data_IF_774038051665
#
_entry.id   IF_774038051665
#
_cell.length_a   1.000
_cell.length_b   1.000
_cell.length_c   1.000
_cell.angle_alpha   90.00
_cell.angle_beta   90.00
_cell.angle_gamma   90.00
#
_symmetry.space_group_name_H-M   'P 1'
#
loop_
_entity.id
_entity.type
_entity.pdbx_description
1 polymer ?
#
# COMPACT_ATOMS: atom_id res chain seq x y z
N UNK A 1 -20.73 -54.67 27.58
CA UNK A 1 -20.30 -56.11 27.19
C UNK A 1 -19.82 -56.90 28.19
N UNK A 2 -21.13 -57.86 28.12
CA UNK A 2 -20.42 -58.58 29.34
C UNK A 2 -19.64 -60.34 28.85
N UNK A 3 -18.43 -60.63 29.22
CA UNK A 3 -17.47 -61.66 28.49
C UNK A 3 -17.40 -62.46 29.89
N UNK A 4 -17.74 -63.72 29.64
CA UNK A 4 -18.03 -64.73 30.53
C UNK A 4 -16.60 -64.78 30.70
N UNK A 5 -15.33 -64.28 29.87
CA UNK A 5 -13.70 -64.26 30.82
C UNK A 5 -13.53 -62.80 31.67
N UNK A 6 -14.70 -62.12 32.12
CA UNK A 6 -14.43 -60.70 32.41
C UNK A 6 -13.31 -60.70 33.56
N UNK A 7 -13.70 -61.90 34.45
CA UNK A 7 -13.19 -61.83 35.50
C UNK A 7 -11.71 -61.98 35.97
N UNK A 8 -11.15 -62.53 34.53
CA UNK A 8 -9.88 -63.10 34.02
C UNK A 8 -8.91 -62.09 33.70
N UNK A 9 -9.65 -61.09 33.19
CA UNK A 9 -8.76 -59.66 32.12
C UNK A 9 -7.88 -59.39 33.23
N UNK A 10 -6.48 -59.27 33.00
CA UNK A 10 -5.40 -58.36 34.10
C UNK A 10 -4.94 -59.13 35.37
N UNK A 11 -5.69 -60.00 35.76
CA UNK A 11 -5.15 -61.08 36.43
C UNK A 11 -4.15 -62.33 36.51
N UNK A 12 -3.26 -62.10 35.56
CA UNK A 12 -2.39 -62.95 35.16
C UNK A 12 -2.48 -64.60 35.25
N UNK A 13 -3.62 -64.66 34.57
CA UNK A 13 -4.53 -65.71 34.65
C UNK A 13 -3.92 -66.93 33.13
N UNK A 14 -3.77 -67.91 33.15
CA UNK A 14 -3.31 -69.05 31.85
C UNK A 14 -4.52 -69.48 31.55
N UNK A 15 -5.03 -69.34 30.41
CA UNK A 15 -6.26 -69.81 29.81
C UNK A 15 -5.57 -71.62 29.64
N UNK A 16 -7.15 -72.29 30.17
CA UNK A 16 -6.97 -74.13 29.52
C UNK A 16 -6.97 -74.30 28.21
N UNK A 17 -6.42 -75.46 27.74
CA UNK A 17 -6.76 -75.51 26.16
C UNK A 17 -8.21 -75.66 25.86
N UNK A 18 -8.75 -75.74 26.52
CA UNK A 18 -10.31 -76.14 25.85
C UNK A 18 -11.16 -74.40 25.96
N UNK A 19 -10.25 -73.17 27.06
CA UNK A 19 -11.02 -71.93 27.05
C UNK A 19 -10.18 -71.03 25.95
N UNK A 20 -9.08 -71.59 25.63
CA UNK A 20 -7.91 -70.63 24.27
C UNK A 20 -9.57 -70.45 23.03
N UNK A 21 -9.79 -71.84 22.51
CA UNK A 21 -10.58 -71.90 21.06
C UNK A 21 -11.90 -70.47 21.49
N UNK A 22 -12.47 -70.36 22.75
CA UNK A 22 -13.54 -69.79 22.84
C UNK A 22 -13.24 -68.22 22.90
N UNK A 23 -12.31 -68.00 23.85
CA UNK A 23 -11.70 -66.83 23.75
C UNK A 23 -11.28 -66.13 21.94
N UNK A 24 -10.66 -66.85 21.39
CA UNK A 24 -10.60 -66.84 19.85
C UNK A 24 -11.70 -66.32 19.42
N UNK A 25 -12.79 -67.56 19.47
CA UNK A 25 -14.41 -67.23 18.85
C UNK A 25 -14.72 -65.77 19.30
N UNK A 26 -14.66 -65.40 20.69
CA UNK A 26 -15.15 -63.68 21.02
C UNK A 26 -14.32 -63.02 20.66
N UNK A 27 -13.14 -63.02 20.41
CA UNK A 27 -12.02 -62.09 19.85
C UNK A 27 -12.90 -62.17 18.13
N UNK A 28 -13.08 -63.21 17.29
CA UNK A 28 -13.13 -63.07 15.77
C UNK A 28 -14.81 -62.36 15.70
N UNK A 29 -15.63 -62.92 16.42
CA UNK A 29 -17.12 -62.23 16.56
C UNK A 29 -16.61 -60.51 16.71
N UNK A 30 -16.00 -60.10 17.87
CA UNK A 30 -15.51 -58.62 18.00
C UNK A 30 -14.90 -57.60 16.77
N UNK A 31 -14.29 -58.68 16.23
CA UNK A 31 -13.46 -58.15 14.42
C UNK A 31 -14.41 -58.26 13.89
N UNK A 32 -15.21 -58.93 13.69
CA UNK A 32 -16.46 -59.13 12.82
C UNK A 32 -17.02 -57.49 13.13
N UNK A 33 -17.90 -57.19 13.75
CA UNK A 33 -18.35 -56.63 14.74
C UNK A 33 -17.87 -54.98 14.58
N UNK A 34 -16.32 -55.15 14.86
CA UNK A 34 -15.40 -53.89 14.32
C UNK A 34 -15.66 -53.16 13.00
N UNK A 35 -15.48 -54.41 12.70
CA UNK A 35 -15.26 -54.53 10.71
C UNK A 35 -16.54 -53.74 10.41
N UNK A 36 -18.07 -54.20 10.59
CA UNK A 36 -19.21 -53.95 10.41
C UNK A 36 -19.43 -52.18 10.83
N UNK A 37 -19.20 -52.14 12.01
CA UNK A 37 -19.04 -50.74 12.42
C UNK A 37 -18.31 -49.85 11.88
N UNK A 38 -17.06 -49.86 11.07
CA UNK A 38 -16.14 -49.43 10.14
C UNK A 38 -16.47 -49.02 8.58
N UNK A 39 -17.58 -49.91 8.71
CA UNK A 39 -18.44 -50.06 7.17
C UNK A 39 -19.36 -48.85 7.45
N UNK A 40 -20.18 -49.24 8.43
CA UNK A 40 -20.93 -48.13 8.98
C UNK A 40 -20.67 -46.66 8.90
N UNK A 41 -19.20 -46.41 9.41
CA UNK A 41 -18.51 -44.76 9.80
C UNK A 41 -18.46 -44.34 8.20
N UNK A 42 -17.49 -45.28 7.70
CA UNK A 42 -17.26 -44.95 6.10
C UNK A 42 -18.30 -44.66 4.89
N UNK A 43 -19.78 -45.18 5.25
CA UNK A 43 -20.93 -44.74 4.62
C UNK A 43 -21.60 -43.91 4.79
N UNK A 44 -21.64 -43.61 6.56
CA UNK A 44 -21.90 -42.03 6.78
C UNK A 44 -21.34 -41.01 6.75
N UNK A 45 -19.61 -41.17 6.76
CA UNK A 45 -18.68 -39.80 6.11
C UNK A 45 -18.62 -39.84 4.41
N UNK A 46 -18.67 -41.05 3.60
CA UNK A 46 -19.22 -41.06 2.55
C UNK A 46 -20.82 -39.89 2.46
N UNK A 47 -21.44 -39.78 2.69
CA UNK A 47 -22.88 -39.37 2.85
C UNK A 47 -22.56 -37.94 3.52
N UNK A 48 -21.95 -37.66 4.11
CA UNK A 48 -21.92 -36.37 4.51
C UNK A 48 -20.90 -35.52 4.37
N UNK A 49 -19.90 -35.97 3.23
CA UNK A 49 -19.19 -34.98 2.39
C UNK A 49 -20.09 -35.10 0.81
N UNK A 50 -20.90 -36.17 0.39
CA UNK A 50 -21.62 -36.01 -0.45
C UNK A 50 -23.01 -34.50 -0.32
N UNK A 51 -23.42 -34.57 1.04
CA UNK A 51 -24.39 -33.47 1.40
C UNK A 51 -23.29 -32.29 1.43
N UNK A 52 -22.45 -31.87 2.18
CA UNK A 52 -21.70 -31.19 2.14
C UNK A 52 -21.24 -30.58 1.12
N UNK A 53 -20.81 -31.27 0.05
CA UNK A 53 -20.51 -30.62 -1.29
C UNK A 53 -21.92 -30.28 -2.48
N UNK A 54 -23.25 -31.07 -2.24
CA UNK A 54 -24.70 -30.42 -2.88
C UNK A 54 -24.66 -29.32 -1.79
N UNK A 55 -24.83 -29.17 -0.06
CA UNK A 55 -24.90 -27.51 0.55
C UNK A 55 -23.89 -26.58 -0.49
N UNK A 56 -22.95 -26.81 -0.38
CA UNK A 56 -21.93 -26.26 -1.20
C UNK A 56 -22.27 -25.43 -2.48
N UNK A 57 -22.64 -26.39 -3.42
CA UNK A 57 -23.41 -26.28 -4.68
C UNK A 57 -24.35 -25.48 -4.72
N UNK A 58 -25.31 -25.48 -3.65
CA UNK A 58 -26.53 -24.61 -3.41
C UNK A 58 -26.55 -23.11 -3.23
N UNK A 59 -25.61 -23.33 -2.38
CA UNK A 59 -25.10 -21.80 -1.47
C UNK A 59 -24.62 -21.18 -3.12
N UNK A 60 -23.79 -21.10 -3.44
CA UNK A 60 -23.44 -20.82 -5.13
C UNK A 60 -24.69 -20.74 -5.70
N UNK A 61 -25.47 -21.54 -5.99
CA UNK A 61 -26.28 -21.28 -6.79
C UNK A 61 -27.29 -20.35 -6.74
N UNK A 62 -27.70 -20.05 -4.92
CA UNK A 62 -27.99 -18.95 -4.38
C UNK A 62 -27.36 -17.33 -4.49
N UNK A 63 -26.29 -17.76 -4.05
CA UNK A 63 -25.69 -16.39 -4.29
C UNK A 63 -25.47 -16.19 -5.98
N UNK A 64 -25.48 -16.92 -6.78
CA UNK A 64 -25.35 -16.22 -8.35
C UNK A 64 -26.52 -15.60 -8.63
N UNK A 65 -27.68 -16.44 -8.40
CA UNK A 65 -29.47 -15.85 -8.99
C UNK A 65 -29.53 -14.52 -7.72
N UNK A 66 -29.32 -14.26 -6.64
CA UNK A 66 -29.50 -13.20 -5.39
C UNK A 66 -28.45 -11.94 -6.13
N UNK A 67 -27.34 -12.20 -6.75
CA UNK A 67 -26.73 -11.23 -7.81
C UNK A 67 -27.17 -10.91 -9.13
N UNK A 68 -28.16 -11.59 -9.65
CA UNK A 68 -29.41 -11.18 -10.76
C UNK A 68 -29.88 -10.19 -10.42
N UNK A 69 -30.39 -10.25 -9.64
CA UNK A 69 -31.65 -9.19 -8.59
C UNK A 69 -31.22 -8.48 -7.75
N UNK A 70 -29.86 -8.10 -7.87
CA UNK A 70 -29.47 -7.31 -6.69
C UNK A 70 -29.76 -5.55 -7.08
N UNK A 71 -30.26 -5.01 -6.32
CA UNK A 71 -31.00 -3.13 -6.53
C UNK A 71 -29.96 -2.81 -7.62
N UNK A 72 -28.48 -3.08 -6.82
CA UNK A 72 -27.56 -2.17 -7.41
C UNK A 72 -27.44 -2.14 -9.19
N UNK A 73 -27.62 -3.52 -9.85
CA UNK A 73 -27.85 -3.51 -11.38
C UNK A 73 -28.87 -3.01 -11.95
N UNK A 74 -30.08 -2.31 -11.06
CA UNK A 74 -30.74 -1.38 -11.87
C UNK A 74 -30.76 -0.03 -11.53
N UNK A 75 -29.47 0.04 -10.93
CA UNK A 75 -29.26 1.72 -10.92
C UNK A 75 -29.06 2.32 -12.37
N UNK A 76 -29.50 3.44 -12.85
CA UNK A 76 -29.09 4.05 -13.74
C UNK A 76 -27.28 4.46 -13.62
N UNK A 77 -26.51 4.60 -14.84
CA UNK A 77 -24.99 4.60 -14.73
C UNK A 77 -24.10 6.19 -13.87
N UNK A 78 -25.54 6.95 -13.69
CA UNK A 78 -25.12 8.39 -13.12
C UNK A 78 -24.66 8.19 -12.07
N UNK A 79 -26.32 7.37 -11.33
CA UNK A 79 -26.30 7.15 -9.55
C UNK A 79 -25.15 6.56 -9.65
N UNK A 80 -25.21 5.30 -9.92
CA UNK A 80 -24.13 4.27 -9.86
C UNK A 80 -22.51 4.73 -9.84
N UNK A 81 -22.46 6.28 -10.44
CA UNK A 81 -21.14 6.58 -10.48
C UNK A 81 -20.84 7.69 -9.43
N UNK A 82 -22.00 7.90 -8.94
CA UNK A 82 -21.65 8.80 -7.58
C UNK A 82 -22.04 8.31 -6.72
N UNK A 83 -22.63 6.70 -6.30
CA UNK A 83 -21.86 6.00 -5.74
C UNK A 83 -20.35 5.72 -5.64
N UNK A 84 -19.92 5.61 -6.39
CA UNK A 84 -18.17 5.08 -6.99
C UNK A 84 -17.45 6.27 -6.46
N UNK A 85 -17.99 7.36 -6.27
CA UNK A 85 -17.18 8.63 -5.91
C UNK A 85 -17.31 8.92 -4.33
N UNK A 86 -18.47 8.40 -4.09
CA UNK A 86 -18.79 8.57 -2.59
C UNK A 86 -17.64 7.74 -1.56
N UNK A 87 -17.28 6.64 -2.30
CA UNK A 87 -16.80 6.00 -1.37
C UNK A 87 -14.96 6.47 -1.42
N UNK A 88 -14.89 7.68 -2.55
CA UNK A 88 -13.52 8.15 -2.09
C UNK A 88 -13.06 8.77 -0.67
N UNK A 89 -13.48 9.40 -0.20
CA UNK A 89 -13.10 10.33 0.93
C UNK A 89 -13.17 9.63 2.21
N UNK A 90 -13.33 7.85 2.23
CA UNK A 90 -13.02 7.47 3.50
C UNK A 90 -11.58 7.25 3.45
N UNK A 91 -10.79 7.22 2.43
CA UNK A 91 -9.41 6.96 2.56
C UNK A 91 -8.20 7.98 2.87
N UNK A 92 -8.83 8.73 3.32
CA UNK A 92 -7.59 9.98 3.47
C UNK A 92 -6.48 10.14 4.83
N UNK A 93 -7.38 8.66 5.50
CA UNK A 93 -6.23 8.39 6.10
C UNK A 93 -4.99 7.20 6.19
N UNK A 94 -4.19 7.86 5.66
CA UNK A 94 -2.94 6.94 5.48
C UNK A 94 -2.51 5.17 4.91
N UNK A 95 -3.79 4.75 4.54
CA UNK A 95 -3.61 3.55 3.89
C UNK A 95 -3.77 3.01 2.82
N UNK A 96 -4.33 4.36 1.67
CA UNK A 96 -4.24 3.26 -0.01
C UNK A 96 -3.57 4.90 -0.48
N UNK A 97 -2.58 4.83 -0.74
CA UNK A 97 -1.76 5.12 -1.77
C UNK A 97 -2.06 4.10 -2.81
N UNK A 98 -2.20 4.43 -4.33
CA UNK A 98 -2.66 3.92 -5.46
C UNK A 98 -1.48 2.33 -5.37
N UNK A 99 -2.92 1.56 -4.95
CA UNK A 99 -2.84 0.31 -4.38
C UNK A 99 -4.11 -0.91 -5.07
N UNK A 100 -4.00 -1.90 -4.75
CA UNK A 100 -5.18 -2.84 -5.31
C UNK A 100 -6.11 -2.84 -4.24
N UNK A 101 -5.86 -2.02 -3.41
CA UNK A 101 -6.94 -1.99 -2.13
C UNK A 101 -7.70 -0.23 -2.63
N UNK A 102 -7.52 0.44 -3.38
CA UNK A 102 -7.79 1.89 -3.63
C UNK A 102 -9.50 1.58 -4.34
N UNK A 103 -10.78 2.46 -4.11
CA UNK A 103 -11.77 1.95 -4.25
C UNK A 103 -11.80 2.24 -6.11
N UNK A 104 -11.11 3.53 -6.62
CA UNK A 104 -11.04 2.99 -8.18
C UNK A 104 -10.60 1.45 -8.95
N UNK A 105 -10.03 0.85 -8.54
CA UNK A 105 -9.36 -0.21 -8.46
C UNK A 105 -10.16 -1.28 -7.49
N UNK A 106 -10.68 -1.52 -7.24
CA UNK A 106 -11.79 -2.45 -6.48
C UNK A 106 -12.90 -2.53 -6.92
N UNK A 107 -13.89 -1.11 -7.37
CA UNK A 107 -15.15 -1.11 -8.55
C UNK A 107 -14.19 -1.52 -9.73
N UNK A 108 -13.05 -1.52 -10.30
CA UNK A 108 -13.16 -1.50 -11.75
C UNK A 108 -12.79 -3.07 -11.80
N UNK A 109 -12.57 -4.24 -11.11
CA UNK A 109 -12.85 -5.23 -10.57
C UNK A 109 -13.93 -5.90 -10.30
N UNK A 110 -14.95 -5.56 -9.63
CA UNK A 110 -15.83 -6.41 -9.48
C UNK A 110 -17.18 -6.92 -10.86
N UNK A 111 -17.01 -6.51 -11.83
CA UNK A 111 -17.59 -6.91 -12.97
C UNK A 111 -17.18 -5.79 -14.42
N UNK A 112 -17.84 -6.61 -15.57
CA UNK A 112 -17.39 -5.65 -16.95
C UNK A 112 -17.98 -4.21 -16.54
N UNK A 113 -19.45 -4.01 -16.44
CA UNK A 113 -20.08 -3.02 -16.60
C UNK A 113 -19.67 -2.19 -15.67
N UNK A 114 -18.78 -2.43 -14.44
CA UNK A 114 -18.50 -1.32 -13.25
C UNK A 114 -17.35 -1.05 -13.68
N UNK A 115 -16.63 -2.01 -14.21
CA UNK A 115 -15.13 -1.58 -14.98
C UNK A 115 -15.29 -0.43 -16.24
N UNK A 116 -16.21 -0.83 -17.03
CA UNK A 116 -16.37 0.19 -17.76
C UNK A 116 -17.13 1.77 -17.53
N UNK A 117 -17.67 1.53 -16.45
CA UNK A 117 -18.07 2.81 -15.59
C UNK A 117 -17.28 3.82 -14.63
N UNK A 118 -16.24 2.45 -14.14
CA UNK A 118 -15.08 3.37 -13.39
C UNK A 118 -14.36 3.88 -14.25
N UNK A 119 -13.99 3.50 -15.40
CA UNK A 119 -13.04 4.17 -16.89
C UNK A 119 -13.85 5.04 -17.20
N UNK A 120 -15.10 5.43 -17.51
CA UNK A 120 -15.67 6.37 -17.96
C UNK A 120 -16.56 7.67 -17.01
N UNK A 121 -15.82 7.52 -15.76
CA UNK A 121 -15.82 8.38 -14.56
C UNK A 121 -14.72 8.89 -14.10
N UNK A 122 -13.85 9.66 -14.89
CA UNK A 122 -12.64 10.14 -14.54
C UNK A 122 -12.04 10.85 -13.34
N UNK A 123 -13.17 11.56 -12.72
CA UNK A 123 -12.67 11.57 -11.58
C UNK A 123 -12.42 10.74 -10.19
N UNK A 124 -12.68 9.61 -10.70
CA UNK A 124 -12.11 8.42 -9.45
C UNK A 124 -11.16 8.29 -9.60
N UNK A 125 -10.18 8.93 -11.11
CA UNK A 125 -8.46 9.08 -10.87
C UNK A 125 -7.55 9.44 -11.09
N UNK A 126 -8.80 10.99 -10.07
CA UNK A 126 -7.96 12.40 -10.25
C UNK A 126 -7.19 12.87 -8.96
N UNK A 127 -7.47 11.72 -8.41
CA UNK A 127 -6.62 11.84 -6.62
C UNK A 127 -5.21 11.29 -6.69
N UNK A 128 -4.09 11.61 -7.13
CA UNK A 128 -3.03 11.20 -7.03
C UNK A 128 -2.51 11.14 -5.53
N UNK A 129 -2.00 10.01 -5.15
CA UNK A 129 -0.81 9.66 -3.95
C UNK A 129 0.22 9.22 -4.24
N UNK A 130 1.63 9.83 -3.87
CA UNK A 130 2.78 9.39 -4.07
C UNK A 130 3.21 9.92 -2.55
N UNK A 131 3.62 8.37 -2.03
CA UNK A 131 4.35 8.33 -0.73
C UNK A 131 5.42 7.22 -1.02
N UNK A 132 7.01 7.53 -1.15
CA UNK A 132 8.22 7.14 -1.22
C UNK A 132 8.75 6.52 0.02
N UNK A 133 9.32 5.29 -0.17
CA UNK A 133 9.46 5.17 1.27
C UNK A 133 10.69 5.99 1.82
N UNK A 134 10.54 6.01 3.29
CA UNK A 134 11.98 6.58 3.54
C UNK A 134 13.03 5.26 3.92
N UNK A 135 14.37 5.73 3.20
CA UNK A 135 15.17 4.61 3.14
C UNK A 135 16.16 4.97 4.63
N UNK A 136 16.27 4.20 5.42
CA UNK A 136 17.16 4.42 6.85
C UNK A 136 18.19 3.63 6.33
N UNK A 137 19.22 4.07 5.81
CA UNK A 137 20.78 3.00 6.10
C UNK A 137 21.10 2.92 7.61
N UNK A 138 20.81 1.74 8.28
CA UNK A 138 20.95 1.49 9.84
C UNK A 138 22.74 2.21 10.39
N UNK A 139 22.70 3.43 10.88
CA UNK A 139 23.99 3.04 10.93
C UNK A 139 25.38 2.62 12.16
N UNK A 140 24.39 1.47 12.57
CA UNK A 140 25.27 0.45 13.36
C UNK A 140 25.43 -1.22 13.06
N UNK A 141 25.20 -1.08 11.75
CA UNK A 141 26.08 -2.25 11.13
C UNK A 141 27.17 -2.68 10.74
N UNK A 142 27.99 -3.66 11.43
CA UNK A 142 29.37 -3.74 11.08
C UNK A 142 29.76 -3.62 9.46
N UNK A 143 30.99 -2.91 9.25
CA UNK A 143 31.15 -2.82 8.08
C UNK A 143 31.27 -4.04 7.01
N UNK A 144 31.30 -5.50 7.14
CA UNK A 144 31.97 -6.22 6.85
C UNK A 144 30.71 -6.82 5.80
N UNK A 145 29.62 -6.47 6.94
CA UNK A 145 27.81 -6.48 5.87
C UNK A 145 27.13 -5.51 5.00
N UNK A 146 28.12 -4.34 5.35
CA UNK A 146 27.09 -3.52 4.48
C UNK A 146 26.65 -3.39 3.27
N UNK A 147 27.81 -3.63 2.37
CA UNK A 147 27.98 -4.27 0.90
C UNK A 147 26.88 -5.14 -0.14
N UNK A 148 26.13 -6.18 1.10
CA UNK A 148 25.78 -7.00 0.36
C UNK A 148 24.32 -6.30 0.87
N UNK A 149 24.04 -5.69 1.97
CA UNK A 149 22.78 -4.70 2.10
C UNK A 149 22.11 -3.63 1.31
N UNK A 150 23.63 -2.87 0.89
CA UNK A 150 22.79 -1.51 0.40
C UNK A 150 22.85 -1.84 -1.27
N UNK A 151 23.01 -2.55 -2.36
CA UNK A 151 23.22 -3.11 -3.55
C UNK A 151 21.19 -3.68 -3.59
N UNK A 152 20.90 -4.64 -2.91
CA UNK A 152 19.64 -4.69 -2.36
C UNK A 152 18.76 -4.03 -2.26
N UNK A 153 19.42 -2.96 -1.45
CA UNK A 153 17.70 -1.76 -1.24
C UNK A 153 18.01 -0.76 -2.31
N UNK A 154 18.58 -0.34 -2.93
CA UNK A 154 18.63 0.24 -4.33
C UNK A 154 17.89 -0.02 -5.17
N UNK A 155 18.04 -1.72 -5.03
CA UNK A 155 17.02 -2.41 -6.80
C UNK A 155 15.72 -2.71 -6.07
N UNK A 156 15.10 -2.92 -4.77
CA UNK A 156 14.11 -2.65 -4.35
C UNK A 156 13.51 -1.09 -3.83
N UNK A 157 14.42 -0.41 -3.97
CA UNK A 157 13.74 1.05 -3.86
C UNK A 157 13.40 1.38 -5.52
N UNK A 158 14.10 1.19 -6.64
CA UNK A 158 14.16 1.35 -8.17
C UNK A 158 12.23 0.56 -8.54
N UNK A 159 12.27 -0.55 -8.21
CA UNK A 159 11.49 -1.28 -8.52
C UNK A 159 10.05 -0.66 -7.20
N UNK A 160 10.16 -0.17 -6.20
CA UNK A 160 9.05 0.34 -5.78
C UNK A 160 8.48 1.70 -6.44
N UNK A 161 9.87 2.30 -6.37
CA UNK A 161 9.42 3.84 -7.11
C UNK A 161 9.02 3.31 -9.11
N UNK A 162 9.11 2.00 -9.84
CA UNK A 162 8.68 2.05 -11.17
C UNK A 162 7.29 1.66 -10.94
N UNK A 163 6.79 0.84 -10.22
CA UNK A 163 5.51 0.53 -9.46
C UNK A 163 4.76 1.94 -9.01
N UNK A 164 5.13 2.75 -8.63
CA UNK A 164 4.89 4.21 -8.41
C UNK A 164 4.55 4.50 -9.54
N UNK A 165 5.61 5.26 -10.81
CA UNK A 165 5.74 5.37 -11.72
C UNK A 165 3.98 5.06 -12.85
N UNK A 166 4.47 3.58 -12.90
CA UNK A 166 3.34 3.09 -13.42
C UNK A 166 1.96 3.36 -13.12
N UNK A 167 1.48 2.94 -11.79
CA UNK A 167 0.45 3.62 -11.10
C UNK A 167 0.08 4.97 -11.71
N UNK A 168 1.06 5.85 -11.37
CA UNK A 168 0.98 7.19 -11.54
C UNK A 168 0.34 7.59 -13.18
N UNK A 169 1.04 6.87 -14.07
CA UNK A 169 0.70 7.30 -15.57
C UNK A 169 -0.58 6.74 -15.70
N UNK A 170 -1.11 5.76 -15.27
CA UNK A 170 -2.46 4.81 -15.56
C UNK A 170 -3.49 5.76 -14.85
N UNK A 171 -3.30 6.15 -13.73
CA UNK A 171 -4.38 7.51 -13.22
C UNK A 171 -4.71 8.73 -13.72
N UNK A 172 -3.46 9.00 -14.00
CA UNK A 172 -3.10 10.11 -15.13
C UNK A 172 -3.85 10.39 -16.59
N UNK A 173 -3.54 9.01 -17.02
CA UNK A 173 -4.41 8.46 -18.54
C UNK A 173 -6.19 8.52 -17.74
N UNK A 174 -6.49 7.80 -17.16
CA UNK A 174 -7.64 7.51 -16.79
C UNK A 174 -8.28 8.62 -16.05
N UNK A 175 -7.60 9.71 -15.46
CA UNK A 175 -8.63 10.67 -14.84
C UNK A 175 -8.02 12.22 -16.02
N UNK A 176 -8.13 11.54 -17.53
CA UNK A 176 -8.32 12.49 -18.65
C UNK A 176 -8.02 13.76 -18.68
N UNK A 177 -9.03 14.79 -18.50
CA UNK A 177 -9.01 16.43 -18.38
C UNK A 177 -9.06 17.06 -17.00
N UNK A 178 -9.47 16.05 -15.78
CA UNK A 178 -10.09 16.42 -14.62
C UNK A 178 -9.40 17.12 -13.84
N UNK A 179 -9.05 17.84 -13.47
CA UNK A 179 -8.48 18.62 -12.19
C UNK A 179 -8.20 17.72 -10.93
N UNK A 180 -6.61 18.09 -10.85
CA UNK A 180 -5.88 16.75 -10.09
C UNK A 180 -6.08 17.71 -8.94
N UNK A 181 -5.50 16.48 -7.43
CA UNK A 181 -5.57 16.63 -6.63
C UNK A 181 -4.52 15.44 -6.25
N UNK A 182 -3.09 16.40 -5.89
CA UNK A 182 -2.35 15.41 -5.51
C UNK A 182 -1.40 15.62 -4.01
N UNK A 183 -1.21 14.76 -3.36
CA UNK A 183 -0.52 14.06 -2.68
C UNK A 183 1.03 13.95 -2.59
N UNK A 184 1.59 14.32 -2.10
CA UNK A 184 3.15 13.62 -2.23
C UNK A 184 4.04 13.72 -0.75
N UNK A 185 4.60 12.51 -0.42
CA UNK A 185 5.62 12.52 0.69
C UNK A 185 6.87 12.23 0.29
N UNK A 186 7.96 12.71 0.32
CA UNK A 186 9.17 12.32 -0.37
C UNK A 186 10.32 12.58 0.47
N UNK A 187 11.45 12.04 0.21
CA UNK A 187 13.06 12.51 1.21
C UNK A 187 13.58 12.34 0.08
N UNK A 188 14.66 13.24 -0.17
CA UNK A 188 15.84 13.01 -0.91
C UNK A 188 17.30 12.74 -0.03
N UNK A 189 17.47 12.62 1.18
CA UNK A 189 18.28 12.03 1.56
C UNK A 189 18.22 10.69 2.33
N UNK A 190 19.22 10.22 2.02
CA UNK A 190 19.70 8.74 2.78
C UNK A 190 20.12 8.91 4.46
N UNK A 191 19.62 8.08 5.25
CA UNK A 191 19.58 8.96 6.65
C UNK A 191 20.94 7.58 7.08
N UNK A 192 22.05 8.23 7.09
CA UNK A 192 23.42 7.38 7.21
C UNK A 192 24.38 8.47 6.88
N UNK A 193 25.62 9.08 7.86
CA UNK A 193 26.73 9.69 7.43
C UNK A 193 27.52 9.29 6.66
N UNK A 194 27.40 7.80 6.15
CA UNK A 194 28.97 7.36 6.02
C UNK A 194 28.88 7.16 4.02
N UNK A 195 30.05 7.80 3.43
CA UNK A 195 30.26 8.10 2.21
C UNK A 195 31.15 6.94 1.59
N UNK A 196 29.97 5.83 1.62
CA UNK A 196 30.39 4.57 1.12
C UNK A 196 29.85 5.05 -0.65
N UNK A 197 30.83 3.56 -1.78
CA UNK A 197 30.40 3.63 -3.34
C UNK A 197 29.17 3.48 -3.32
N UNK A 198 28.37 2.47 -2.21
CA UNK A 198 26.73 1.82 -2.66
C UNK A 198 26.15 3.18 -2.11
N UNK A 199 26.21 3.73 -0.89
CA UNK A 199 25.34 5.08 -0.77
C UNK A 199 25.22 5.75 -1.78
N UNK A 200 26.69 6.13 -2.54
CA UNK A 200 26.30 6.95 -3.65
C UNK A 200 25.38 6.18 -4.57
N UNK A 201 25.25 4.89 -4.76
CA UNK A 201 24.48 4.35 -5.90
C UNK A 201 22.82 4.32 -5.37
N UNK A 202 22.62 3.90 -4.03
CA UNK A 202 21.38 4.22 -3.60
C UNK A 202 20.49 6.15 -3.74
N UNK A 203 22.00 7.04 -3.23
CA UNK A 203 21.33 8.20 -3.78
C UNK A 203 21.11 8.89 -5.03
N UNK A 204 21.66 8.12 -6.00
CA UNK A 204 21.60 7.89 -7.73
C UNK A 204 20.12 7.41 -7.61
N UNK A 205 20.07 6.51 -7.45
CA UNK A 205 18.44 5.34 -7.45
C UNK A 205 17.57 6.57 -7.22
N UNK A 206 18.05 7.57 -6.08
CA UNK A 206 16.54 8.19 -5.07
C UNK A 206 16.70 9.70 -6.04
N UNK A 207 17.40 10.18 -6.35
CA UNK A 207 17.23 11.23 -7.62
C UNK A 207 17.20 11.22 -8.52
N UNK A 208 17.39 9.80 -9.58
CA UNK A 208 16.85 9.58 -10.83
C UNK A 208 15.54 9.15 -10.44
N UNK A 209 14.72 8.59 -9.22
CA UNK A 209 13.64 8.03 -9.31
C UNK A 209 12.66 9.17 -9.12
N UNK A 210 13.16 10.15 -8.09
CA UNK A 210 12.25 11.33 -7.93
C UNK A 210 12.33 11.75 -9.01
N UNK A 211 13.19 12.13 -9.78
CA UNK A 211 13.65 13.08 -10.81
C UNK A 211 12.73 12.75 -12.17
N UNK A 212 12.12 11.45 -12.25
CA UNK A 212 11.04 10.93 -12.99
C UNK A 212 10.02 11.11 -12.93
N UNK A 213 9.71 10.43 -11.27
CA UNK A 213 8.19 11.39 -10.81
C UNK A 213 8.01 12.63 -10.45
N UNK A 214 8.62 13.38 -10.33
CA UNK A 214 8.94 15.11 -10.05
C UNK A 214 7.62 15.44 -11.66
N UNK A 215 8.90 14.99 -12.91
CA UNK A 215 8.55 15.07 -14.59
C UNK A 215 7.26 15.04 -14.59
N UNK A 216 7.18 13.56 -14.13
CA UNK A 216 5.52 13.26 -14.85
C UNK A 216 4.46 13.76 -13.72
N UNK A 217 4.77 14.53 -12.43
CA UNK A 217 3.85 15.46 -12.05
C UNK A 217 4.24 16.59 -12.74
N UNK A 218 4.52 17.15 -13.22
CA UNK A 218 4.94 18.55 -13.74
C UNK A 218 4.31 18.68 -15.41
N UNK A 219 4.02 17.44 -15.96
CA UNK A 219 3.97 17.28 -17.16
C UNK A 219 2.27 17.84 -17.23
N UNK A 220 1.93 17.68 -16.18
CA UNK A 220 0.18 18.03 -15.74
C UNK A 220 0.03 18.90 -14.83
N UNK A 221 0.80 19.84 -14.57
CA UNK A 221 1.09 20.70 -13.93
C UNK A 221 -0.19 21.81 -14.22
N UNK A 222 -0.47 21.97 -15.24
CA UNK A 222 -1.95 22.61 -15.76
C UNK A 222 -3.37 22.27 -15.07
N UNK A 223 -3.52 21.16 -14.63
CA UNK A 223 -4.43 20.44 -14.48
C UNK A 223 -4.68 20.61 -12.48
N UNK A 224 -3.41 20.69 -12.02
CA UNK A 224 -3.32 20.82 -10.46
C UNK A 224 -4.12 22.13 -10.13
N UNK A 225 -5.72 21.09 -9.30
CA UNK A 225 -6.38 22.39 -8.14
C UNK A 225 -6.24 22.39 -7.11
N UNK A 226 -5.52 21.06 -6.67
CA UNK A 226 -4.93 20.89 -5.23
C UNK A 226 -3.77 20.28 -5.12
N UNK A 227 -2.85 20.29 -4.20
CA UNK A 227 -1.69 19.70 -3.77
C UNK A 227 -1.10 19.86 -2.32
N UNK A 228 -0.40 18.76 -2.08
CA UNK A 228 -0.24 18.70 -0.70
C UNK A 228 1.17 18.17 -0.91
N UNK A 229 2.22 18.77 -0.51
CA UNK A 229 3.83 18.58 -0.74
C UNK A 229 4.30 18.12 1.08
N UNK A 230 4.27 16.75 1.08
CA UNK A 230 5.54 16.84 2.70
C UNK A 230 6.76 16.51 2.33
N UNK A 231 8.03 17.30 1.72
CA UNK A 231 9.09 16.86 1.68
C UNK A 231 10.37 17.23 2.33
N UNK A 232 11.37 16.47 2.10
CA UNK A 232 12.46 16.23 2.84
C UNK A 232 13.60 16.63 1.35
N UNK A 233 14.22 17.83 1.83
CA UNK A 233 14.92 18.47 0.81
C UNK A 233 16.65 19.00 1.06
N UNK A 234 17.59 17.91 0.01
CA UNK A 234 18.68 18.25 0.61
C UNK A 234 19.11 19.88 0.69
N UNK A 235 19.24 20.76 1.12
CA UNK A 235 19.84 21.78 1.24
C UNK A 235 21.07 22.60 0.03
N UNK A 236 21.23 21.71 -0.94
CA UNK A 236 22.34 22.25 -2.29
C UNK A 236 21.18 22.25 -2.92
N UNK A 237 20.55 23.32 -3.33
CA UNK A 237 19.17 23.99 -4.23
C UNK A 237 19.87 23.20 -5.80
N UNK A 238 20.81 22.75 -6.37
CA UNK A 238 21.53 22.21 -7.60
C UNK A 238 21.01 21.00 -7.86
N UNK A 239 20.77 20.23 -6.98
CA UNK A 239 21.03 18.88 -7.14
C UNK A 239 19.39 18.19 -6.88
N UNK A 240 18.52 18.77 -6.20
CA UNK A 240 17.30 18.50 -5.47
C UNK A 240 16.43 18.47 -7.05
N UNK A 241 15.29 17.60 -6.64
CA UNK A 241 14.46 16.74 -7.62
C UNK A 241 13.41 17.75 -7.32
N UNK A 242 13.53 17.71 -5.73
CA UNK A 242 11.87 18.03 -5.18
C UNK A 242 11.72 19.45 -5.42
N UNK A 243 12.71 20.14 -5.37
CA UNK A 243 12.42 21.70 -5.37
C UNK A 243 11.93 22.02 -6.40
N UNK A 244 12.27 21.42 -7.74
CA UNK A 244 11.61 21.89 -9.05
C UNK A 244 9.90 21.91 -8.85
N UNK A 245 9.48 21.28 -7.73
CA UNK A 245 8.03 21.57 -7.19
C UNK A 245 7.41 22.93 -6.73
N UNK A 246 8.71 23.42 -5.93
CA UNK A 246 8.43 24.80 -5.38
C UNK A 246 8.51 25.81 -6.35
N UNK A 247 9.33 25.65 -7.69
CA UNK A 247 9.83 26.61 -8.62
C UNK A 247 8.63 26.77 -9.26
N UNK A 248 7.37 27.09 -9.49
CA UNK A 248 6.49 27.10 -10.76
C UNK A 248 5.54 28.56 -10.72
N UNK A 249 5.36 29.16 -11.66
CA UNK A 249 4.84 30.66 -11.98
C UNK A 249 3.80 29.82 -12.35
N UNK A 250 3.20 31.28 -12.04
CA UNK A 250 1.78 31.06 -12.49
C UNK A 250 0.90 30.59 -13.53
N UNK A 251 1.45 30.45 -14.39
CA UNK A 251 0.61 30.35 -16.05
C UNK A 251 1.26 28.40 -15.67
N UNK A 252 1.85 28.00 -15.10
CA UNK A 252 2.31 26.34 -15.01
C UNK A 252 1.35 26.09 -14.27
N UNK A 253 0.55 26.20 -13.46
CA UNK A 253 -0.45 25.84 -12.55
C UNK A 253 -1.87 26.80 -12.36
N UNK A 254 -1.89 27.62 -13.40
CA UNK A 254 -3.36 28.02 -13.68
C UNK A 254 -4.93 27.94 -12.56
N UNK A 255 -5.28 26.58 -12.87
CA UNK A 255 -6.33 26.04 -11.93
C UNK A 255 -6.30 25.84 -10.59
N UNK A 256 -5.10 25.89 -9.48
CA UNK A 256 -4.33 25.77 -8.14
C UNK A 256 -5.16 26.63 -7.35
N UNK A 257 -6.27 25.87 -6.42
CA UNK A 257 -7.08 26.35 -5.90
C UNK A 257 -6.59 26.32 -4.08
N UNK A 258 -5.84 25.02 -3.76
CA UNK A 258 -5.46 24.87 -2.84
C UNK A 258 -3.99 24.60 -2.41
N UNK A 259 -2.96 24.66 -2.01
CA UNK A 259 -1.46 24.14 -1.61
C UNK A 259 -0.94 24.05 -0.10
N UNK A 260 -0.42 22.81 0.19
CA UNK A 260 -0.23 22.63 1.57
C UNK A 260 1.37 21.97 1.31
N UNK A 261 2.46 22.86 1.95
CA UNK A 261 3.63 22.32 1.42
C UNK A 261 4.62 22.53 3.24
N UNK A 262 4.88 21.19 3.23
CA UNK A 262 5.41 20.68 4.08
C UNK A 262 6.78 20.79 4.15
N UNK A 263 8.23 21.49 4.31
CA UNK A 263 9.42 21.05 4.05
C UNK A 263 10.08 20.39 5.48
N UNK A 264 10.21 19.38 5.51
CA UNK A 264 11.28 18.81 6.63
C UNK A 264 12.83 19.27 6.38
N UNK A 265 13.62 19.00 7.28
CA UNK A 265 14.96 18.84 7.43
C UNK A 265 15.54 17.28 7.56
N UNK A 266 16.34 16.88 6.31
CA UNK A 266 17.16 15.59 7.14
C UNK A 266 17.88 16.05 7.68
N UNK A 267 17.39 15.30 8.98
CA UNK A 267 18.29 15.30 10.27
C UNK A 267 19.33 14.03 10.07
N UNK A 268 20.47 14.84 9.75
CA UNK A 268 21.68 13.77 9.97
C UNK A 268 22.20 13.59 11.41
N UNK A 269 22.09 12.39 12.14
CA UNK A 269 22.62 12.23 13.31
C UNK A 269 24.01 12.36 13.51
N UNK A 270 23.80 13.65 14.43
CA UNK A 270 25.06 13.94 14.94
C UNK A 270 26.19 12.94 15.93
N UNK A 271 27.01 12.59 15.10
CA UNK A 271 28.07 11.87 15.84
C UNK A 271 28.50 13.03 16.88
N UNK A 272 28.43 12.14 18.45
CA UNK A 272 29.01 12.81 19.22
C UNK A 272 30.49 13.22 19.44
N UNK A 273 30.90 14.37 18.90
CA UNK A 273 32.20 14.77 19.13
C UNK A 273 32.67 15.17 17.92
N UNK A 274 32.11 15.91 16.87
CA UNK A 274 32.46 16.76 15.79
C UNK A 274 31.78 18.02 15.88
N UNK A 275 32.50 19.06 16.45
CA UNK A 275 32.29 20.31 16.36
C UNK A 275 31.31 20.38 14.33
N UNK A 276 30.37 20.49 14.78
CA UNK A 276 30.08 20.69 12.88
C UNK A 276 30.20 22.53 12.86
N UNK A 277 30.73 23.00 11.73
CA UNK A 277 30.91 24.58 11.58
C UNK A 277 29.21 24.73 11.06
N UNK A 278 28.68 25.43 11.47
CA UNK A 278 27.42 25.78 11.22
C UNK A 278 27.01 26.59 9.61
N UNK A 279 27.58 25.64 8.72
CA UNK A 279 27.20 26.31 7.45
C UNK A 279 25.37 26.20 6.98
N UNK A 280 25.47 27.69 7.15
CA UNK A 280 23.86 27.64 6.92
C UNK A 280 23.17 26.60 5.47
N UNK A 281 22.74 25.27 6.22
CA UNK A 281 21.93 24.70 5.31
C UNK A 281 21.31 25.37 4.49
N UNK A 282 20.48 26.10 4.83
CA UNK A 282 19.50 26.96 3.95
C UNK A 282 20.07 27.68 3.19
N UNK A 283 21.85 28.31 2.59
CA UNK A 283 22.12 29.16 2.15
C UNK A 283 22.03 28.72 0.48
N UNK A 284 21.20 29.20 -0.31
CA UNK A 284 20.56 29.18 -1.66
C UNK A 284 19.33 28.40 -2.00
N UNK A 285 18.47 28.17 -1.11
CA UNK A 285 17.18 27.49 -1.21
C UNK A 285 16.37 28.86 -1.42
N UNK A 286 16.21 29.10 -2.54
CA UNK A 286 15.20 30.75 -3.20
C UNK A 286 13.92 29.63 -3.17
N UNK A 287 13.09 30.50 -1.88
CA UNK A 287 11.59 29.55 -2.10
C UNK A 287 10.92 30.53 -2.69
N UNK A 288 10.81 30.39 -4.19
CA UNK A 288 9.56 30.97 -4.77
C UNK A 288 8.56 30.61 -4.29
N UNK A 289 7.29 31.22 -3.57
CA UNK A 289 5.90 29.95 -3.35
C UNK A 289 5.40 29.60 -4.77
N UNK A 290 4.60 28.82 -4.90
CA UNK A 290 3.67 28.56 -5.97
C UNK A 290 2.64 29.90 -6.03
N UNK A 291 2.86 30.54 -6.42
CA UNK A 291 1.81 31.60 -7.25
C UNK A 291 0.99 31.47 -7.94
N UNK A 292 -0.08 31.13 -7.53
CA UNK A 292 -1.25 30.95 -9.03
C UNK A 292 -2.92 31.76 -8.42
N UNK A 293 -2.99 32.44 -9.35
CA UNK A 293 -3.99 33.28 -9.99
C UNK A 293 -5.41 32.87 -8.76
N UNK A 294 -5.54 31.84 -9.25
CA UNK A 294 -6.75 30.56 -8.85
C UNK A 294 -6.50 30.50 -7.35
N UNK A 295 -5.58 30.82 -6.62
CA UNK A 295 -4.93 30.26 -5.69
C UNK A 295 -5.88 31.05 -3.97
N UNK A 296 -6.75 29.85 -3.39
CA UNK A 296 -7.36 30.57 -2.50
C UNK A 296 -6.77 30.34 -1.03
N UNK A 297 -5.76 29.17 -1.20
CA UNK A 297 -5.70 28.66 0.57
C UNK A 297 -4.03 28.45 -0.04
N UNK A 298 -3.00 29.02 0.97
CA UNK A 298 -1.49 29.10 0.95
C UNK A 298 -1.40 28.23 2.60
N UNK A 299 -0.84 27.27 2.43
CA UNK A 299 -0.34 26.38 3.97
C UNK A 299 1.78 26.27 3.66
N UNK A 300 2.44 26.96 4.09
CA UNK A 300 4.04 26.90 3.97
C UNK A 300 4.04 26.66 5.50
N UNK A 301 4.91 25.41 5.96
CA UNK A 301 5.86 24.87 6.82
C UNK A 301 6.84 24.58 6.39
N UNK A 302 8.13 25.57 7.33
CA UNK A 302 9.67 25.55 6.88
C UNK A 302 10.42 25.51 8.59
N UNK A 303 11.63 24.45 8.31
CA UNK A 303 12.05 25.00 9.44
C UNK A 303 12.95 26.48 9.55
N UNK A 304 12.79 26.83 11.36
CA UNK A 304 13.21 27.97 11.34
C UNK A 304 14.04 28.29 11.30
N UNK A 305 15.18 28.23 10.36
CA UNK A 305 16.64 28.67 10.17
C UNK A 305 15.98 29.15 8.59
N UNK A 306 15.11 28.26 8.29
CA UNK A 306 15.02 28.60 6.26
C UNK A 306 14.17 29.63 6.04
N UNK A 307 13.88 30.32 7.49
CA UNK A 307 12.75 31.62 7.05
C UNK A 307 13.31 33.00 7.17
N UNK A 308 14.88 33.13 7.40
CA UNK A 308 15.69 34.39 7.00
C UNK A 308 15.77 34.56 6.36
N UNK A 309 15.85 33.99 5.16
CA UNK A 309 16.10 34.08 3.86
C UNK A 309 15.37 34.88 3.15
N UNK A 310 15.72 35.75 1.97
CA UNK A 310 14.63 37.33 1.84
C UNK A 310 14.26 36.81 0.31
N UNK A 311 14.04 35.59 0.39
CA UNK A 311 13.36 35.21 -0.78
C UNK A 311 11.16 35.28 -0.63
N UNK A 312 10.58 35.24 0.91
CA UNK A 312 9.11 34.64 0.87
C UNK A 312 8.29 36.01 0.84
N UNK A 313 8.52 36.59 -0.11
CA UNK A 313 7.29 37.63 -0.73
C UNK A 313 6.23 36.61 -0.24
N UNK A 314 5.28 36.54 0.35
CA UNK A 314 3.82 36.29 0.58
C UNK A 314 3.28 37.17 0.35
N UNK A 315 3.09 37.66 -1.36
CA UNK A 315 1.67 39.09 -1.69
C UNK A 315 0.23 38.44 -1.05
N UNK A 316 -0.37 38.60 0.43
CA UNK A 316 -1.99 39.20 0.74
C UNK A 316 -2.19 39.94 -0.13
N UNK A 317 -3.28 39.41 -0.85
CA UNK A 317 -4.00 40.29 -1.24
C UNK A 317 -4.75 40.69 -0.78
N UNK A 318 -4.61 42.28 -0.24
CA UNK A 318 -5.78 43.41 0.09
C UNK A 318 -6.50 43.14 -1.23
N UNK A 319 -7.82 43.55 -0.39
CA UNK A 319 -8.80 43.80 -1.46
C UNK A 319 -9.06 45.20 -1.54
#
# INVERSE_FOLDING_TARGET
MNSPFSEYLDSGYSPSDVEIPLIKALIQQNIDIIGSIDKEIKEAEDSLAALKARRKANKIFIRKHQALIAPIKRLPPDILSTVFLACLPFIECTEAAMTCNHPAVVISQVCRHWRQLAFDTPLLWSKIQLILPYVHCDPYHPPDDVDRVNGGTAAVFDSVVQRLFDATTIWLSRSKSCPLTIFMKASEGVAGGVDTSQSKTLEGSVLMGLGRLVGLLLSESKRWEQVRFKLAIIGNSRKSRLSRLLFLAPQDVPILRKTSIVINSVDFPISPGVESEHTNFWDGIAISTIHGQALQSLTLACPKNAAKLQGLQVWGGKG
#
